data_IF_363094174605
#
_entry.id   IF_363094174605
#
_cell.length_a   1.000
_cell.length_b   1.000
_cell.length_c   1.000
_cell.angle_alpha   90.00
_cell.angle_beta   90.00
_cell.angle_gamma   90.00
#
_symmetry.space_group_name_H-M   'P 1'
#
loop_
_entity.id
_entity.type
_entity.pdbx_description
1 polymer ?
#
# COMPACT_ATOMS: atom_id res chain seq x y z
N UNK A 1 -4.10 23.73 3.23
CA UNK A 1 -5.41 23.67 1.90
C UNK A 1 -6.37 22.90 2.28
N UNK A 2 -8.15 23.32 2.09
CA UNK A 2 -9.38 22.28 2.21
C UNK A 2 -9.53 22.19 0.92
N UNK A 3 -9.61 20.23 0.36
CA UNK A 3 -10.55 19.68 -0.45
C UNK A 3 -11.31 20.49 -0.98
N UNK A 4 -12.01 21.05 -2.15
CA UNK A 4 -13.22 21.56 -2.49
C UNK A 4 -14.13 20.67 -2.65
N UNK A 5 -15.50 21.23 -2.61
CA UNK A 5 -16.53 20.45 -2.80
C UNK A 5 -16.91 19.86 -4.27
N UNK A 6 -16.34 20.42 -5.35
CA UNK A 6 -15.96 20.12 -6.66
C UNK A 6 -15.92 18.48 -6.88
N UNK A 7 -16.01 18.25 -8.06
CA UNK A 7 -15.16 16.85 -9.01
C UNK A 7 -14.56 17.20 -9.65
N UNK A 8 -13.44 16.32 -9.44
CA UNK A 8 -12.41 15.71 -11.19
C UNK A 8 -12.39 14.99 -11.49
N UNK A 9 -12.79 14.60 -12.63
CA UNK A 9 -13.05 12.83 -13.32
C UNK A 9 -11.68 12.48 -13.94
N UNK A 10 -11.56 11.15 -13.78
CA UNK A 10 -10.56 10.08 -14.45
C UNK A 10 -11.19 8.77 -14.63
N UNK A 11 -10.64 8.56 -15.74
CA UNK A 11 -11.39 7.25 -16.77
C UNK A 11 -9.89 6.45 -16.60
N UNK A 12 -9.99 5.65 -15.59
CA UNK A 12 -8.47 4.26 -15.36
C UNK A 12 -9.03 2.90 -16.06
N UNK A 13 -8.36 2.42 -16.10
CA UNK A 13 -8.33 0.45 -16.52
C UNK A 13 -7.66 0.12 -15.63
N UNK A 14 -8.25 -0.85 -14.56
CA UNK A 14 -7.52 -1.78 -13.60
C UNK A 14 -6.52 -2.53 -14.09
N UNK A 15 -6.45 -2.62 -15.05
CA UNK A 15 -5.15 -3.45 -15.88
C UNK A 15 -3.87 -2.75 -16.70
N UNK A 16 -4.48 -1.20 -16.12
CA UNK A 16 -3.33 -0.08 -16.91
C UNK A 16 -3.28 1.23 -15.95
N UNK A 17 -3.20 0.54 -14.79
CA UNK A 17 -3.78 1.87 -13.81
C UNK A 17 -2.15 2.84 -13.63
N UNK A 18 -1.06 2.72 -14.14
CA UNK A 18 0.05 3.71 -14.00
C UNK A 18 -0.20 4.25 -15.02
N UNK A 19 -0.30 3.90 -16.49
CA UNK A 19 -0.19 4.49 -17.82
C UNK A 19 -1.42 5.31 -18.06
N UNK A 20 -2.86 4.71 -17.44
CA UNK A 20 -4.11 5.71 -17.30
C UNK A 20 -3.67 7.03 -16.36
N UNK A 21 -3.00 6.66 -14.77
CA UNK A 21 -2.94 7.90 -14.35
C UNK A 21 -1.77 8.50 -14.18
N UNK A 22 -0.77 8.38 -14.84
CA UNK A 22 0.25 9.32 -15.26
C UNK A 22 0.02 10.52 -16.40
N UNK A 23 -0.94 9.99 -17.80
CA UNK A 23 -1.39 10.88 -18.38
C UNK A 23 -2.26 12.19 -18.20
N UNK A 24 -2.88 11.85 -16.91
CA UNK A 24 -4.12 12.54 -16.36
C UNK A 24 -2.91 13.42 -15.60
N UNK A 25 -2.44 13.38 -14.29
CA UNK A 25 -1.07 13.72 -13.70
C UNK A 25 -0.38 14.65 -14.11
N UNK A 26 -0.65 14.70 -15.74
CA UNK A 26 0.42 15.28 -16.28
C UNK A 26 0.20 16.89 -16.60
N UNK A 27 -1.38 16.93 -16.45
CA UNK A 27 -2.34 18.43 -17.17
C UNK A 27 -2.18 19.04 -16.16
N UNK A 28 -1.67 20.29 -16.44
CA UNK A 28 -1.43 21.33 -15.16
C UNK A 28 -2.65 21.63 -14.42
N UNK A 29 -3.67 21.69 -15.38
CA UNK A 29 -5.29 22.21 -14.51
C UNK A 29 -5.88 20.73 -13.45
N UNK A 30 -5.46 19.39 -14.29
CA UNK A 30 -5.88 18.28 -13.37
C UNK A 30 -5.02 18.49 -11.98
N UNK A 31 -4.04 18.66 -11.78
CA UNK A 31 -3.17 18.66 -10.50
C UNK A 31 -3.54 19.75 -9.84
N UNK A 32 -3.32 20.78 -10.33
CA UNK A 32 -4.10 22.48 -9.94
C UNK A 32 -5.38 22.63 -9.15
N UNK A 33 -6.04 21.43 -9.70
CA UNK A 33 -7.39 21.64 -9.09
C UNK A 33 -7.10 20.74 -7.55
N UNK A 34 -7.86 21.55 -6.59
CA UNK A 34 -7.99 20.55 -5.14
C UNK A 34 -9.50 20.06 -5.18
N UNK A 35 -10.38 19.38 -6.44
CA UNK A 35 -11.43 19.13 -6.20
C UNK A 35 -10.97 17.79 -5.67
N UNK A 36 -12.35 17.00 -5.59
CA UNK A 36 -12.31 15.62 -5.42
C UNK A 36 -12.30 15.02 -6.71
N UNK A 37 -11.36 13.54 -6.39
CA UNK A 37 -10.91 12.93 -7.69
C UNK A 37 -12.28 12.22 -7.66
N UNK A 38 -12.87 12.24 -8.73
CA UNK A 38 -14.39 11.02 -9.30
C UNK A 38 -14.10 10.03 -10.28
N UNK A 39 -13.50 8.74 -9.86
CA UNK A 39 -13.00 7.66 -10.81
C UNK A 39 -13.92 7.08 -11.09
N UNK A 40 -13.72 6.72 -12.40
CA UNK A 40 -14.33 5.42 -13.53
C UNK A 40 -13.43 4.79 -13.60
N UNK A 41 -13.72 3.66 -13.78
CA UNK A 41 -13.54 2.50 -14.33
C UNK A 41 -13.57 1.98 -16.20
N UNK A 42 -12.87 2.10 -16.82
CA UNK A 42 -13.29 1.82 -18.10
C UNK A 42 -14.05 0.82 -18.01
N UNK A 43 -13.83 -0.58 -17.73
CA UNK A 43 -15.04 -1.63 -17.34
C UNK A 43 -16.20 -1.49 -17.18
N UNK A 44 -16.58 -0.38 -16.64
CA UNK A 44 -17.43 0.04 -16.06
C UNK A 44 -18.68 0.79 -16.68
N UNK A 45 -17.91 1.29 -17.77
CA UNK A 45 -18.15 2.57 -18.95
C UNK A 45 -19.93 1.92 -19.54
N UNK A 46 -20.23 0.40 -18.93
CA UNK A 46 -21.38 -0.63 -19.91
C UNK A 46 -22.51 -0.84 -18.79
N UNK A 47 -22.01 -0.54 -17.24
CA UNK A 47 -23.04 -0.77 -16.48
C UNK A 47 -23.92 0.87 -16.51
N UNK A 48 -25.20 0.83 -16.72
CA UNK A 48 -25.82 1.92 -17.11
C UNK A 48 -26.41 2.63 -15.57
N UNK A 49 -25.78 1.81 -14.04
CA UNK A 49 -25.86 2.15 -12.67
C UNK A 49 -25.07 3.56 -12.89
N UNK A 50 -25.46 4.75 -12.77
CA UNK A 50 -25.16 5.89 -12.02
C UNK A 50 -24.39 5.90 -10.39
N UNK A 51 -23.27 5.04 -10.63
CA UNK A 51 -22.67 4.17 -9.48
C UNK A 51 -21.89 6.24 -8.90
N UNK A 52 -22.93 6.77 -8.67
CA UNK A 52 -22.11 8.10 -7.91
C UNK A 52 -21.01 7.64 -6.84
N UNK A 53 -20.35 8.08 -7.31
CA UNK A 53 -18.34 7.77 -6.46
C UNK A 53 -18.83 8.36 -5.35
N UNK A 54 -19.35 7.74 -4.45
CA UNK A 54 -18.98 8.25 -2.94
C UNK A 54 -18.10 7.78 -2.41
N UNK A 55 -16.87 7.48 -2.96
CA UNK A 55 -15.47 7.35 -2.55
C UNK A 55 -15.18 5.86 -3.07
N UNK A 56 -16.02 4.52 -2.92
CA UNK A 56 -15.45 3.65 -3.42
C UNK A 56 -14.64 3.34 -3.87
N UNK A 57 -15.09 3.09 -5.34
CA UNK A 57 -14.12 3.86 -7.12
C UNK A 57 -12.72 4.41 -6.61
N UNK A 58 -12.96 5.75 -5.92
CA UNK A 58 -11.81 6.18 -5.54
C UNK A 58 -10.66 5.60 -4.48
N UNK A 59 -10.75 5.35 -3.50
CA UNK A 59 -10.71 4.45 -2.62
C UNK A 59 -9.54 3.13 -3.30
N UNK A 60 -10.63 2.46 -4.06
CA UNK A 60 -10.14 1.36 -5.19
C UNK A 60 -8.65 1.70 -6.02
N UNK A 61 -8.84 2.60 -6.71
CA UNK A 61 -7.92 3.01 -7.81
C UNK A 61 -6.94 4.04 -6.80
N UNK A 62 -7.00 4.40 -5.89
CA UNK A 62 -5.77 4.84 -4.75
C UNK A 62 -5.23 3.57 -4.15
N UNK A 63 -5.77 2.60 -3.97
CA UNK A 63 -4.87 1.12 -3.33
C UNK A 63 -4.52 1.13 -4.61
N UNK A 64 -4.99 0.91 -5.99
CA UNK A 64 -4.46 0.27 -7.11
C UNK A 64 -3.10 1.29 -7.89
N UNK A 65 -3.55 2.14 -7.41
CA UNK A 65 -2.32 3.72 -7.57
C UNK A 65 -0.84 3.46 -6.86
N UNK A 66 -1.32 3.08 -5.52
CA UNK A 66 0.31 2.89 -4.48
C UNK A 66 1.38 1.78 -5.21
N UNK A 67 0.43 1.02 -5.58
CA UNK A 67 1.02 -0.12 -6.59
C UNK A 67 1.67 -0.27 -7.62
N UNK A 68 0.69 0.24 -8.57
CA UNK A 68 1.27 0.95 -10.10
C UNK A 68 2.35 2.00 -9.76
N UNK A 69 2.41 2.79 -8.79
CA UNK A 69 3.84 3.87 -8.39
C UNK A 69 4.72 2.99 -7.95
N UNK A 70 4.87 1.65 -7.53
CA UNK A 70 6.07 1.05 -6.54
C UNK A 70 6.45 -0.03 -7.48
N UNK A 71 5.23 -0.86 -8.19
CA UNK A 71 5.38 -2.24 -9.28
C UNK A 71 6.05 -1.99 -10.18
N UNK A 72 5.03 -0.69 -11.09
CA UNK A 72 4.37 -0.45 -12.46
C UNK A 72 5.36 0.54 -13.29
N UNK A 73 5.85 1.50 -12.30
CA UNK A 73 6.28 3.09 -12.74
C UNK A 73 7.75 2.72 -13.69
N UNK A 74 8.62 1.68 -12.88
CA UNK A 74 10.01 1.68 -13.04
C UNK A 74 10.70 2.93 -12.31
N UNK A 75 10.25 3.79 -11.51
CA UNK A 75 10.65 5.00 -11.09
C UNK A 75 11.55 4.94 -9.55
N UNK A 76 11.30 3.19 -9.14
CA UNK A 76 12.03 2.69 -7.46
C UNK A 76 12.04 1.07 -7.99
N UNK A 77 13.13 1.31 -6.74
CA UNK A 77 13.83 0.09 -6.40
C UNK A 77 14.05 -0.38 -5.00
N UNK A 78 13.55 -1.83 -4.67
CA UNK A 78 13.51 -1.85 -3.29
C UNK A 78 14.64 -2.18 -2.74
N UNK A 79 14.95 -1.71 -1.76
CA UNK A 79 15.87 -2.39 -0.50
C UNK A 79 15.00 -2.40 1.03
N UNK A 80 15.84 -3.61 1.28
CA UNK A 80 15.56 -4.05 2.48
C UNK A 80 14.62 -3.58 3.39
N UNK A 81 15.24 -1.86 3.84
CA UNK A 81 14.48 -0.96 4.21
C UNK A 81 13.13 -0.49 3.85
N UNK A 82 12.97 -0.61 2.60
CA UNK A 82 11.96 0.33 1.78
C UNK A 82 12.52 0.50 0.45
N UNK A 83 11.31 0.67 -0.16
CA UNK A 83 11.49 2.03 -1.97
C UNK A 83 12.69 3.26 -1.93
N UNK A 84 13.42 3.46 -2.91
CA UNK A 84 14.65 4.01 -3.00
C UNK A 84 13.69 4.56 -4.59
N UNK A 85 14.18 5.62 -4.87
CA UNK A 85 14.34 6.14 -6.41
C UNK A 85 14.93 5.23 -6.77
N UNK A 86 14.79 5.06 -7.87
CA UNK A 86 15.94 4.54 -8.96
C UNK A 86 16.33 5.97 -9.75
N UNK A 87 17.70 6.10 -10.30
CA UNK A 87 18.15 6.74 -11.17
C UNK A 87 17.69 6.39 -12.38
N UNK A 88 16.76 7.02 -13.41
CA UNK A 88 16.38 7.61 -14.79
C UNK A 88 16.57 8.59 -15.42
N UNK A 89 16.98 8.87 -16.10
CA UNK A 89 17.27 10.00 -16.96
C UNK A 89 16.09 10.17 -17.83
N UNK A 90 15.38 9.66 -18.40
CA UNK A 90 14.25 9.71 -19.01
C UNK A 90 12.88 10.34 -18.05
N UNK A 91 13.05 9.91 -16.61
CA UNK A 91 11.71 9.99 -15.99
C UNK A 91 12.62 11.09 -15.24
N UNK A 92 13.60 11.27 -14.49
CA UNK A 92 14.30 13.04 -14.71
C UNK A 92 13.69 13.94 -15.50
N UNK A 93 13.64 14.07 -16.73
CA UNK A 93 13.68 15.01 -17.77
C UNK A 93 12.27 14.87 -17.71
N UNK A 94 11.41 14.01 -17.40
CA UNK A 94 9.47 13.87 -17.41
C UNK A 94 8.93 14.42 -16.36
N UNK A 95 9.97 14.74 -15.50
CA UNK A 95 9.54 14.68 -14.13
C UNK A 95 8.44 14.10 -13.55
N UNK A 96 8.73 12.37 -13.72
CA UNK A 96 8.26 11.91 -13.16
C UNK A 96 8.04 11.60 -12.07
N UNK A 97 9.09 12.14 -10.94
CA UNK A 97 8.86 11.68 -9.23
C UNK A 97 8.18 13.02 -8.98
N UNK A 98 8.33 14.24 -9.84
CA UNK A 98 7.00 15.17 -9.17
C UNK A 98 5.80 14.87 -9.55
N UNK A 99 5.58 14.00 -10.74
CA UNK A 99 3.93 13.63 -10.71
C UNK A 99 3.79 12.52 -9.44
N UNK A 100 4.90 11.58 -9.45
CA UNK A 100 4.49 10.70 -8.39
C UNK A 100 4.37 11.34 -6.67
N UNK A 101 5.17 12.40 -6.35
CA UNK A 101 5.13 13.35 -5.59
C UNK A 101 3.27 13.84 -5.42
N UNK A 102 2.90 14.36 -6.15
CA UNK A 102 1.90 14.85 -6.52
C UNK A 102 0.69 13.87 -5.93
N UNK A 103 0.78 12.49 -7.04
CA UNK A 103 -0.05 11.63 -6.71
C UNK A 103 -0.25 10.93 -5.22
N UNK A 104 1.25 10.99 -4.66
CA UNK A 104 1.12 10.52 -3.13
C UNK A 104 0.52 11.45 -2.59
N UNK A 105 0.50 12.85 -2.08
CA UNK A 105 -0.42 13.57 -2.03
C UNK A 105 -1.69 13.57 -1.70
N UNK A 106 -2.11 13.32 -3.58
CA UNK A 106 -3.32 13.30 -3.70
C UNK A 106 -4.23 11.97 -3.05
N UNK A 107 -3.46 10.66 -3.11
CA UNK A 107 -3.89 9.68 -2.09
C UNK A 107 -3.86 9.91 -0.41
N UNK A 108 -3.23 9.90 0.18
CA UNK A 108 -3.31 10.90 1.56
C UNK A 108 -4.30 11.54 1.93
N UNK A 109 -4.85 13.00 1.16
CA UNK A 109 -5.56 14.12 1.85
C UNK A 109 -6.86 13.35 1.33
N UNK A 110 -7.06 12.78 0.35
CA UNK A 110 -8.10 12.73 -0.63
C UNK A 110 -8.39 11.34 -0.12
N UNK A 111 -8.11 10.70 1.19
CA UNK A 111 -8.46 9.18 2.02
C UNK A 111 -8.35 8.25 1.14
N UNK A 112 -7.20 7.94 0.41
CA UNK A 112 -6.52 6.50 0.12
C UNK A 112 -6.00 5.99 1.03
N UNK A 113 -5.44 4.82 0.64
CA UNK A 113 -4.73 3.97 1.63
C UNK A 113 -2.77 4.61 1.60
N UNK A 114 -2.32 4.84 2.39
CA UNK A 114 -1.17 5.69 2.20
C UNK A 114 0.15 4.98 1.99
N UNK A 115 0.52 5.60 1.18
CA UNK A 115 1.65 4.90 0.04
C UNK A 115 3.19 4.55 1.05
N UNK A 116 2.92 3.98 2.29
CA UNK A 116 3.87 4.00 3.34
C UNK A 116 4.94 2.73 2.83
N UNK A 117 5.45 3.00 1.70
CA UNK A 117 6.71 2.34 1.18
C UNK A 117 8.27 2.62 1.70
N UNK A 118 8.28 4.22 1.31
CA UNK A 118 9.65 4.62 1.45
C UNK A 118 10.70 4.23 2.15
N UNK A 119 11.78 3.79 1.99
CA UNK A 119 12.94 3.77 2.75
C UNK A 119 13.06 4.80 3.89
N UNK A 120 13.24 4.67 5.23
CA UNK A 120 14.02 5.64 6.34
C UNK A 120 14.67 6.81 5.70
N UNK A 121 15.70 6.58 4.81
CA UNK A 121 17.30 7.56 4.30
C UNK A 121 16.27 8.14 3.56
N UNK A 122 14.95 8.03 2.69
CA UNK A 122 13.99 8.86 1.77
C UNK A 122 13.64 9.97 2.22
N UNK A 123 13.31 9.67 3.14
CA UNK A 123 12.08 10.46 4.38
C UNK A 123 13.16 11.32 5.11
N UNK A 124 14.52 10.99 5.62
CA UNK A 124 15.44 11.63 6.47
C UNK A 124 15.83 12.74 5.27
N UNK A 125 16.04 12.26 4.15
CA UNK A 125 15.93 12.83 2.91
C UNK A 125 15.12 14.56 3.08
N UNK A 126 14.17 14.13 2.42
CA UNK A 126 13.22 14.68 1.77
C UNK A 126 12.58 15.76 3.14
N UNK A 127 13.28 15.62 4.47
CA UNK A 127 12.76 16.56 5.52
C UNK A 127 13.48 17.54 6.21
N UNK A 128 14.79 16.88 6.17
CA UNK A 128 15.87 17.48 6.59
C UNK A 128 16.86 18.30 5.20
N UNK A 129 16.98 17.74 4.08
CA UNK A 129 17.67 18.20 2.62
C UNK A 129 19.23 18.15 3.14
N UNK A 130 19.72 17.40 4.85
CA UNK A 130 21.24 16.87 4.83
C UNK A 130 21.86 15.74 4.03
N UNK A 131 22.20 15.49 3.57
CA UNK A 131 22.89 13.95 3.24
C UNK A 131 23.81 13.52 4.15
N UNK A 132 24.67 14.11 4.36
CA UNK A 132 25.67 13.88 5.23
C UNK A 132 25.53 13.48 6.77
N UNK A 133 24.53 14.11 7.38
CA UNK A 133 24.03 13.90 8.61
C UNK A 133 23.11 12.80 8.52
N UNK A 134 22.44 11.99 7.84
CA UNK A 134 21.63 10.93 7.51
C UNK A 134 22.07 9.68 8.31
N UNK A 135 21.72 9.16 8.79
CA UNK A 135 22.56 7.63 9.32
C UNK A 135 21.91 6.95 8.08
N UNK A 136 22.92 5.79 7.57
CA UNK A 136 23.03 5.08 6.68
C UNK A 136 23.27 3.69 6.89
N UNK A 137 23.08 2.81 6.42
CA UNK A 137 23.65 1.06 6.29
C UNK A 137 23.87 0.33 5.28
N UNK A 138 24.19 -0.78 4.86
CA UNK A 138 24.20 -1.52 4.04
C UNK A 138 23.09 -2.29 3.27
N UNK A 139 21.93 -2.14 4.44
CA UNK A 139 20.75 -2.63 4.04
C UNK A 139 19.54 -1.22 3.19
N UNK A 140 20.21 0.12 3.14
CA UNK A 140 19.75 0.52 2.88
C UNK A 140 20.04 0.83 0.88
N UNK A 141 21.06 0.12 0.59
CA UNK A 141 21.28 -0.24 -0.84
C UNK A 141 20.37 -1.31 -1.61
N UNK A 142 19.76 -1.08 -2.43
CA UNK A 142 18.64 -1.96 -3.57
C UNK A 142 19.50 -2.98 -4.14
N UNK A 143 20.94 -2.26 -4.85
CA UNK A 143 21.51 -2.98 -5.41
C UNK A 143 22.07 -4.53 -4.63
N UNK A 144 22.37 -5.42 -4.90
CA UNK A 144 22.35 -6.45 -4.37
C UNK A 144 24.23 -6.66 -4.39
N UNK A 145 24.20 -6.58 -5.14
CA UNK A 145 26.16 -7.09 -5.56
C UNK A 145 26.75 -5.79 -4.77
N UNK A 146 26.75 -4.53 -4.86
CA UNK A 146 26.87 -3.69 -3.88
C UNK A 146 26.33 -3.59 -2.60
N UNK A 147 25.60 -4.17 -2.27
CA UNK A 147 25.27 -4.20 -0.79
C UNK A 147 26.07 -4.88 -0.10
N UNK A 148 26.02 -6.57 -0.37
CA UNK A 148 26.73 -7.73 0.13
C UNK A 148 28.68 -7.36 0.17
N UNK A 149 28.95 -6.48 -0.74
CA UNK A 149 30.56 -6.05 -1.26
C UNK A 149 30.42 -4.65 -0.08
N UNK A 150 29.45 -4.14 0.30
CA UNK A 150 29.62 -2.96 1.42
C UNK A 150 29.64 -3.60 2.50
N UNK A 151 28.58 -4.95 3.13
CA UNK A 151 28.52 -5.25 4.08
C UNK A 151 29.64 -6.18 4.65
N UNK A 152 30.53 -6.57 3.54
CA UNK A 152 31.65 -7.48 3.91
C UNK A 152 32.82 -6.46 3.89
N UNK A 153 32.53 -5.64 3.45
CA UNK A 153 33.69 -4.51 4.57
C UNK A 153 33.50 -4.03 5.65
N UNK A 154 32.16 -3.77 5.93
CA UNK A 154 31.65 -3.50 7.36
C UNK A 154 31.71 -4.00 8.43
N UNK A 155 31.30 -5.71 8.16
CA UNK A 155 31.89 -6.59 8.83
C UNK A 155 33.44 -7.17 8.86
N UNK A 156 34.34 -6.37 8.37
CA UNK A 156 35.66 -7.14 8.27
C UNK A 156 35.85 -6.87 9.97
N UNK A 157 37.03 -7.63 10.56
CA UNK A 157 37.63 -7.72 11.72
C UNK A 157 38.90 -7.57 11.89
N UNK A 158 39.39 -7.67 10.57
CA UNK A 158 41.21 -8.12 10.64
C UNK A 158 41.54 -7.52 9.16
N UNK A 159 42.89 -6.95 8.90
CA UNK A 159 43.18 -6.36 8.10
C UNK A 159 43.18 -7.59 6.30
N UNK A 160 42.95 -8.48 6.83
CA UNK A 160 43.53 -9.53 5.77
C UNK A 160 42.14 -10.03 5.42
N UNK A 161 40.59 -9.75 6.34
CA UNK A 161 39.14 -9.47 5.83
C UNK A 161 39.00 -8.45 4.88
N UNK A 162 39.59 -7.33 5.55
CA UNK A 162 39.43 -5.89 4.81
C UNK A 162 39.74 -5.91 3.70
N UNK A 163 41.32 -6.38 3.16
CA UNK A 163 41.91 -6.34 2.00
C UNK A 163 41.16 -7.43 0.88
N UNK A 164 40.58 -8.62 1.28
CA UNK A 164 39.68 -9.71 0.74
C UNK A 164 38.59 -8.91 0.31
N UNK A 165 38.20 -7.71 1.13
CA UNK A 165 36.77 -7.24 0.60
C UNK A 165 36.92 -6.02 -0.52
N UNK A 166 38.24 -5.73 0.15
CA UNK A 166 38.15 -4.56 -1.13
C UNK A 166 38.69 -4.86 -2.68
N UNK A 167 39.36 -6.31 -2.70
CA UNK A 167 39.85 -6.34 -3.57
C UNK A 167 37.99 -7.34 -4.68
N UNK A 168 36.98 -7.41 -3.96
CA UNK A 168 35.90 -7.94 -4.55
C UNK A 168 35.39 -6.76 -4.70
N UNK A 169 35.89 -5.53 -4.89
CA UNK A 169 34.92 -4.05 -4.71
C UNK A 169 35.74 -2.97 -5.71
N UNK A 170 37.04 -3.83 -6.75
CA UNK A 170 37.51 -3.15 -7.65
C UNK A 170 36.25 -2.56 -8.63
N UNK A 171 35.30 -3.17 -8.92
CA UNK A 171 34.49 -3.04 -9.87
C UNK A 171 33.86 -1.22 -10.17
N UNK A 172 33.47 -0.84 -8.88
CA UNK A 172 32.92 0.62 -8.34
C UNK A 172 33.85 1.46 -7.75
N UNK A 173 34.80 0.87 -6.71
CA UNK A 173 35.51 1.56 -5.58
C UNK A 173 36.32 2.87 -6.13
N UNK A 174 36.84 2.59 -7.63
CA UNK A 174 37.26 3.83 -8.48
C UNK A 174 36.69 4.73 -9.34
N UNK A 175 35.63 4.01 -9.47
CA UNK A 175 33.86 5.12 -10.40
C UNK A 175 34.17 6.46 -9.33
N UNK A 176 34.29 6.30 -7.63
CA UNK A 176 33.97 7.51 -6.73
C UNK A 176 35.23 8.37 -6.45
N UNK A 177 34.95 9.67 -6.92
CA UNK A 177 36.33 10.18 -5.98
C UNK A 177 35.80 10.60 -4.65
N UNK A 178 37.06 10.72 -3.84
CA UNK A 178 36.93 11.20 -2.42
C UNK A 178 36.70 10.00 -1.57
N UNK A 179 36.68 8.84 -2.10
CA UNK A 179 36.68 7.83 -1.18
C UNK A 179 38.24 7.41 -0.12
N UNK A 180 38.26 7.01 0.61
CA UNK A 180 39.26 6.53 1.05
C UNK A 180 40.07 5.74 0.69
N UNK A 181 41.24 6.12 0.20
CA UNK A 181 42.20 5.04 -0.51
C UNK A 181 43.67 5.54 -0.33
N UNK A 182 44.42 4.77 0.19
CA UNK A 182 43.90 2.88 1.14
C UNK A 182 42.77 3.78 1.62
N UNK A 183 41.84 2.11 1.65
CA UNK A 183 41.31 1.90 2.73
C UNK A 183 41.97 0.75 3.63
N UNK A 184 41.85 1.26 5.42
CA UNK A 184 42.12 0.59 6.12
C UNK A 184 41.01 0.77 7.55
N UNK A 185 41.44 -0.39 8.65
CA UNK A 185 40.59 -0.69 9.73
C UNK A 185 40.22 0.65 9.86
N UNK A 186 41.10 2.04 10.46
CA UNK A 186 40.44 3.26 10.88
C UNK A 186 39.61 4.02 10.10
N UNK A 187 39.47 3.74 9.01
CA UNK A 187 38.72 4.58 7.99
C UNK A 187 37.44 3.55 6.99
N UNK A 188 37.66 2.68 7.41
CA UNK A 188 36.24 1.40 6.45
C UNK A 188 35.13 2.54 7.25
N UNK A 189 34.74 2.64 7.68
CA UNK A 189 33.34 2.94 8.10
C UNK A 189 32.77 4.61 7.40
N UNK A 190 34.02 4.90 7.10
CA UNK A 190 33.82 6.64 6.41
C UNK A 190 33.81 5.83 4.96
N UNK A 191 34.36 4.86 4.61
CA UNK A 191 34.13 4.42 3.26
C UNK A 191 32.80 3.55 2.85
N UNK A 192 32.78 3.29 3.42
CA UNK A 192 30.96 2.09 3.47
C UNK A 192 29.73 3.23 3.53
N UNK A 193 30.05 4.55 4.46
CA UNK A 193 29.11 5.68 4.52
C UNK A 193 29.03 6.39 3.62
N UNK A 194 30.21 6.87 3.04
CA UNK A 194 30.68 7.83 1.78
C UNK A 194 30.07 7.00 0.20
N UNK A 195 29.91 5.72 -0.08
CA UNK A 195 30.08 4.71 -0.95
C UNK A 195 28.22 4.68 -1.13
N UNK A 196 27.99 4.37 0.52
CA UNK A 196 26.14 4.60 0.37
C UNK A 196 25.83 5.99 0.35
N UNK A 197 26.33 7.10 0.86
CA UNK A 197 25.28 8.40 0.03
C UNK A 197 25.99 8.82 -1.02
N UNK A 198 27.11 8.26 -1.83
CA UNK A 198 26.89 8.45 -2.82
C UNK A 198 26.34 7.88 -3.66
N UNK A 199 25.96 6.67 -3.83
CA UNK A 199 25.17 5.66 -4.34
C UNK A 199 23.57 6.07 -4.26
N UNK A 200 23.22 6.22 -3.17
CA UNK A 200 21.46 5.85 -2.36
C UNK A 200 20.57 7.50 -2.45
N UNK A 201 22.08 8.65 -2.11
CA UNK A 201 21.29 9.82 -2.12
C UNK A 201 21.97 10.98 -3.24
N UNK A 202 23.29 11.18 -3.49
CA UNK A 202 24.15 11.88 -4.32
C UNK A 202 23.58 12.24 -5.66
N UNK A 203 23.78 10.97 -6.40
CA UNK A 203 23.37 10.26 -7.51
C UNK A 203 21.85 10.65 -7.93
N UNK A 204 21.34 10.64 -7.19
CA UNK A 204 19.97 10.22 -7.09
C UNK A 204 18.86 11.65 -6.62
N UNK A 205 19.83 12.86 -6.31
CA UNK A 205 19.46 14.20 -5.98
C UNK A 205 18.38 14.59 -6.61
N UNK A 206 18.80 14.68 -7.86
CA UNK A 206 17.33 15.27 -8.60
C UNK A 206 16.12 14.23 -8.99
N UNK A 207 16.00 13.53 -8.32
CA UNK A 207 15.11 12.33 -8.05
C UNK A 207 14.01 13.03 -6.84
N UNK A 208 14.87 13.33 -5.83
CA UNK A 208 14.44 13.27 -4.35
C UNK A 208 13.85 14.80 -4.61
N UNK A 209 14.62 15.56 -5.35
CA UNK A 209 14.06 17.28 -5.64
C UNK A 209 13.05 17.20 -6.00
N UNK A 210 12.82 16.60 -7.13
CA UNK A 210 11.57 15.99 -7.89
C UNK A 210 10.10 16.05 -7.19
N UNK A 211 10.68 14.56 -6.43
CA UNK A 211 9.69 13.81 -5.61
C UNK A 211 9.16 14.60 -4.06
N UNK A 212 10.08 15.64 -3.80
CA UNK A 212 9.59 16.86 -2.85
C UNK A 212 8.93 17.73 -3.28
N UNK A 213 9.14 18.72 -4.80
CA UNK A 213 8.17 19.27 -5.42
C UNK A 213 7.18 18.57 -5.53
N UNK A 214 6.66 17.06 -5.96
CA UNK A 214 5.42 16.38 -5.76
C UNK A 214 4.95 16.84 -4.67
N UNK A 215 5.44 16.64 -3.45
CA UNK A 215 4.93 16.51 -2.44
C UNK A 215 4.06 17.56 -1.76
N UNK A 216 5.16 18.84 -2.15
CA UNK A 216 4.68 19.99 -1.45
C UNK A 216 2.81 20.55 -1.86
N UNK A 217 2.42 19.45 -3.37
CA UNK A 217 1.32 18.96 -3.65
C UNK A 217 0.03 19.12 -2.09
N UNK A 218 -0.82 19.79 -1.98
CA UNK A 218 -1.67 19.93 -1.00
C UNK A 218 -0.83 20.46 0.78
N UNK A 219 0.57 20.82 0.64
CA UNK A 219 1.16 21.29 1.65
C UNK A 219 1.72 20.24 2.10
N UNK A 220 1.68 18.82 1.90
CA UNK A 220 2.05 17.47 2.11
C UNK A 220 2.84 17.90 3.06
N UNK A 221 4.46 18.15 2.06
CA UNK A 221 5.98 17.77 2.56
C UNK A 221 6.04 19.39 3.58
N UNK A 222 5.52 20.24 3.59
CA UNK A 222 5.43 21.30 4.92
C UNK A 222 5.15 20.59 6.01
N UNK A 223 3.83 20.13 6.56
CA UNK A 223 2.93 19.25 7.01
C UNK A 223 3.90 18.44 7.87
N UNK A 224 4.66 17.62 6.49
CA UNK A 224 5.31 16.69 7.53
C UNK A 224 6.91 16.99 7.71
N UNK A 225 7.17 18.08 7.99
CA UNK A 225 8.00 18.90 8.22
C UNK A 225 7.96 19.67 9.93
N UNK A 226 6.88 20.24 9.58
CA UNK A 226 6.11 20.66 10.58
C UNK A 226 6.05 19.68 11.95
N UNK A 227 5.23 18.58 11.66
CA UNK A 227 4.61 17.52 12.68
C UNK A 227 5.64 15.98 11.82
N UNK A 228 6.63 15.83 12.49
CA UNK A 228 7.71 14.89 12.33
C UNK A 228 6.64 13.43 12.56
N UNK A 229 6.12 12.98 13.49
CA UNK A 229 5.28 11.70 13.78
C UNK A 229 4.69 11.47 12.29
N UNK A 230 4.10 12.32 11.59
CA UNK A 230 3.15 12.38 10.16
C UNK A 230 4.27 11.52 9.07
N UNK A 231 5.46 11.39 9.43
CA UNK A 231 6.58 10.56 8.36
C UNK A 231 5.96 9.40 8.19
N UNK A 232 5.14 8.58 9.07
CA UNK A 232 4.15 7.02 8.95
C UNK A 232 3.29 7.18 7.62
N UNK A 233 3.13 8.35 7.77
CA UNK A 233 2.11 8.36 6.00
C UNK A 233 2.70 8.04 4.99
N UNK A 234 4.15 8.09 4.51
CA UNK A 234 4.73 7.54 3.58
C UNK A 234 6.19 6.96 3.70
N UNK A 235 6.72 6.58 4.80
CA UNK A 235 7.83 5.66 5.22
C UNK A 235 7.28 4.19 5.86
N UNK A 236 8.34 3.36 5.39
CA UNK A 236 7.93 1.58 5.90
C UNK A 236 7.83 1.37 6.62
N UNK A 237 7.00 0.77 7.79
CA UNK A 237 7.20 0.44 8.88
C UNK A 237 8.26 -0.68 8.79
N UNK A 238 8.77 -0.56 10.20
CA UNK A 238 10.34 -1.64 10.27
C UNK A 238 9.73 -3.35 10.77
N UNK A 239 8.40 -2.95 10.87
CA UNK A 239 7.39 -4.28 10.92
C UNK A 239 6.38 -4.41 10.01
N UNK A 240 6.47 -5.04 9.44
CA UNK A 240 4.73 -4.83 7.87
C UNK A 240 4.20 -5.47 9.42
N UNK A 241 3.06 -4.97 9.77
CA UNK A 241 2.17 -5.74 10.31
C UNK A 241 0.79 -5.76 9.50
N UNK A 242 0.29 -6.81 8.92
CA UNK A 242 -1.10 -6.51 8.37
C UNK A 242 -2.56 -6.86 8.74
N UNK A 243 -3.45 -6.42 8.82
CA UNK A 243 -4.73 -6.35 9.75
C UNK A 243 -4.73 -7.43 10.76
N UNK A 244 -4.92 -6.87 11.54
CA UNK A 244 -5.78 -8.25 12.51
C UNK A 244 -7.17 -8.62 12.36
N UNK A 245 -7.60 -9.90 12.47
CA UNK A 245 -8.93 -10.23 12.37
C UNK A 245 -9.67 -9.20 13.54
N UNK A 246 -9.44 -8.83 14.54
CA UNK A 246 -10.20 -7.92 15.86
C UNK A 246 -10.06 -6.98 15.28
N UNK A 247 -8.91 -5.86 14.45
CA UNK A 247 -9.13 -4.83 13.91
C UNK A 247 -10.23 -4.65 12.75
N UNK A 248 -9.93 -5.49 11.85
CA UNK A 248 -11.47 -5.74 11.30
C UNK A 248 -12.66 -5.81 11.31
N UNK A 249 -12.69 -6.73 12.44
CA UNK A 249 -14.44 -6.92 13.42
C UNK A 249 -14.86 -5.87 14.20
N UNK A 250 -13.40 -4.65 14.53
CA UNK A 250 -13.90 -3.84 15.35
C UNK A 250 -14.19 -2.75 14.36
N UNK A 251 -13.69 -2.52 13.19
CA UNK A 251 -14.12 -1.49 12.03
C UNK A 251 -15.23 -1.99 11.73
N UNK A 252 -15.83 -3.07 11.14
CA UNK A 252 -16.98 -3.31 10.84
C UNK A 252 -18.22 -3.66 11.53
N UNK A 253 -18.84 -2.72 12.06
CA UNK A 253 -19.74 -2.42 13.42
C UNK A 253 -20.98 -3.50 13.14
N UNK A 254 -21.64 -4.00 13.81
CA UNK A 254 -22.58 -4.75 13.52
C UNK A 254 -24.13 -3.74 13.86
N UNK A 255 -25.04 -3.63 12.69
CA UNK A 255 -26.40 -2.82 12.85
C UNK A 255 -27.30 -3.97 13.29
N UNK A 256 -27.52 -4.22 14.13
CA UNK A 256 -28.89 -5.33 14.82
C UNK A 256 -30.22 -4.61 14.78
N UNK A 257 -31.16 -5.89 14.77
CA UNK A 257 -32.44 -5.50 15.17
C UNK A 257 -33.00 -4.76 16.18
N UNK A 258 -33.60 -4.36 16.61
CA UNK A 258 -34.07 -4.01 18.05
C UNK A 258 -34.08 -5.31 18.61
N UNK A 259 -33.26 -4.86 20.24
CA UNK A 259 -33.58 -5.75 21.47
C UNK A 259 -35.18 -6.62 21.67
N UNK A 260 -35.14 -7.96 21.48
CA UNK A 260 -36.30 -8.61 21.84
C UNK A 260 -36.91 -9.17 20.88
N UNK A 261 -36.52 -8.37 19.05
CA UNK A 261 -36.60 -9.55 17.90
C UNK A 261 -36.31 -10.37 17.85
N UNK A 262 -37.01 -11.52 17.02
CA UNK A 262 -36.63 -12.58 16.96
C UNK A 262 -36.00 -13.07 15.55
N UNK A 263 -35.83 -11.75 15.57
CA UNK A 263 -34.11 -11.82 14.12
C UNK A 263 -32.97 -11.41 15.10
N UNK A 264 -32.71 -10.79 16.19
CA UNK A 264 -31.69 -10.59 16.70
C UNK A 264 -30.82 -11.66 17.02
N UNK A 265 -31.25 -12.58 17.48
CA UNK A 265 -30.45 -13.80 18.03
C UNK A 265 -30.24 -14.88 16.78
N UNK A 266 -30.66 -14.83 15.75
CA UNK A 266 -29.53 -15.15 14.51
C UNK A 266 -28.71 -14.41 13.89
N UNK A 267 -29.03 -12.70 13.96
CA UNK A 267 -28.22 -11.75 13.61
C UNK A 267 -26.75 -11.91 14.39
N UNK A 268 -26.85 -11.65 15.81
CA UNK A 268 -25.82 -12.53 16.45
C UNK A 268 -25.01 -13.77 16.17
N UNK A 269 -25.32 -14.58 15.81
CA UNK A 269 -25.08 -16.39 15.24
C UNK A 269 -24.49 -15.78 13.87
N UNK A 270 -24.49 -14.77 13.03
CA UNK A 270 -24.29 -14.30 12.16
C UNK A 270 -22.81 -13.52 12.53
N UNK A 271 -22.64 -12.72 13.33
CA UNK A 271 -21.58 -12.34 13.79
C UNK A 271 -20.61 -13.12 14.41
N UNK A 272 -21.05 -14.02 15.12
CA UNK A 272 -20.04 -15.15 15.47
C UNK A 272 -19.51 -16.04 14.48
N UNK A 273 -20.17 -16.14 13.95
CA UNK A 273 -19.23 -17.01 12.18
C UNK A 273 -19.02 -16.10 11.72
N UNK A 274 -19.24 -14.75 11.56
CA UNK A 274 -17.96 -14.12 10.70
C UNK A 274 -16.48 -13.77 11.31
N UNK A 275 -16.70 -13.62 12.76
CA UNK A 275 -15.61 -13.34 13.53
C UNK A 275 -14.96 -14.90 13.29
N UNK A 276 -15.37 -15.60 13.11
CA UNK A 276 -14.83 -16.97 13.39
C UNK A 276 -14.20 -17.11 11.95
N UNK A 277 -14.94 -16.85 10.60
CA UNK A 277 -14.02 -16.92 9.10
C UNK A 277 -12.74 -15.84 9.55
N UNK A 278 -13.04 -14.60 9.99
CA UNK A 278 -11.77 -13.61 9.94
C UNK A 278 -10.91 -14.29 10.89
N UNK A 279 -10.99 -14.88 12.05
CA UNK A 279 -10.01 -15.72 12.33
C UNK A 279 -9.63 -16.78 11.67
N UNK A 280 -10.38 -17.81 11.11
CA UNK A 280 -9.74 -18.46 10.02
C UNK A 280 -8.74 -18.03 8.59
N UNK A 281 -9.25 -16.76 7.99
CA UNK A 281 -8.63 -15.95 7.33
C UNK A 281 -6.65 -15.54 7.84
N UNK A 282 -7.17 -15.09 9.08
CA UNK A 282 -6.05 -14.75 9.75
C UNK A 282 -4.44 -15.83 9.91
N UNK A 283 -5.13 -17.04 10.54
CA UNK A 283 -4.82 -18.10 10.93
C UNK A 283 -4.60 -18.89 9.70
N UNK A 284 -4.89 -18.55 8.32
CA UNK A 284 -4.93 -19.11 7.43
C UNK A 284 -5.32 -20.71 7.40
N UNK A 285 -6.12 -20.90 7.63
CA UNK A 285 -7.04 -22.22 8.56
C UNK A 285 -8.25 -22.53 7.34
N UNK A 286 -8.55 -21.45 6.76
CA UNK A 286 -9.42 -21.64 5.58
C UNK A 286 -10.70 -22.53 4.55
N UNK A 287 -8.82 -23.19 4.44
CA UNK A 287 -9.02 -24.34 3.27
C UNK A 287 -9.05 -25.15 4.82
N UNK A 288 -8.70 -25.40 5.67
CA UNK A 288 -8.82 -26.57 6.34
C UNK A 288 -11.05 -26.83 6.86
N UNK A 289 -11.00 -25.25 6.87
CA UNK A 289 -12.46 -25.27 7.60
C UNK A 289 -13.63 -25.74 6.61
N UNK A 290 -12.82 -25.59 5.03
CA UNK A 290 -13.80 -26.09 4.20
C UNK A 290 -13.70 -27.84 3.79
N UNK A 291 -14.32 -28.38 4.61
CA UNK A 291 -13.91 -29.68 4.99
C UNK A 291 -14.83 -30.70 3.84
N UNK A 292 -14.45 -31.56 2.56
CA UNK A 292 -15.12 -32.31 1.90
C UNK A 292 -15.42 -31.48 0.60
N UNK A 293 -15.18 -30.06 0.54
CA UNK A 293 -15.26 -29.69 -0.60
C UNK A 293 -14.00 -29.89 -1.70
N UNK A 294 -14.00 -29.62 -2.84
CA UNK A 294 -13.05 -29.91 -3.62
C UNK A 294 -12.71 -28.37 -4.45
N UNK A 295 -11.60 -27.76 -3.71
CA UNK A 295 -11.32 -26.48 -4.17
C UNK A 295 -10.61 -26.68 -5.41
N UNK A 296 -10.45 -25.58 -6.23
CA UNK A 296 -10.09 -25.31 -7.64
C UNK A 296 -8.46 -24.34 -7.71
N UNK A 297 -7.60 -24.64 -8.24
CA UNK A 297 -6.40 -24.08 -8.08
C UNK A 297 -6.54 -22.58 -7.84
N UNK A 298 -7.73 -22.22 -8.56
CA UNK A 298 -7.60 -20.83 -8.47
C UNK A 298 -8.24 -19.93 -6.84
N UNK A 299 -9.21 -20.59 -6.15
CA UNK A 299 -9.49 -20.25 -5.18
C UNK A 299 -8.30 -20.66 -4.13
N UNK A 300 -7.39 -21.70 -4.22
CA UNK A 300 -6.25 -22.01 -3.45
C UNK A 300 -5.48 -21.22 -3.95
N UNK A 301 -5.36 -20.10 -4.57
CA UNK A 301 -3.99 -19.50 -5.07
C UNK A 301 -4.68 -18.11 -4.22
N UNK A 302 -5.86 -18.13 -4.52
CA UNK A 302 -6.57 -16.90 -4.17
C UNK A 302 -6.14 -16.69 -1.91
N UNK A 303 -6.65 -18.05 -1.38
CA UNK A 303 -6.87 -18.70 0.09
C UNK A 303 -5.24 -18.21 0.69
N UNK A 304 -4.30 -18.47 -0.12
CA UNK A 304 -2.85 -18.27 0.14
C UNK A 304 -2.53 -17.27 0.11
N UNK A 305 -3.16 -15.82 -0.26
CA UNK A 305 -2.87 -14.62 -0.55
C UNK A 305 -3.85 -14.03 0.44
N UNK A 306 -5.24 -14.73 0.71
CA UNK A 306 -6.23 -13.97 1.49
C UNK A 306 -5.68 -13.65 2.75
N UNK A 307 -6.15 -12.59 3.61
CA UNK A 307 -5.81 -11.77 4.26
C UNK A 307 -7.14 -10.82 4.99
N UNK A 308 -7.01 -10.53 6.56
CA UNK A 308 -7.98 -9.75 7.03
C UNK A 308 -7.98 -8.18 6.11
N UNK A 309 -6.99 -7.56 6.04
CA UNK A 309 -6.83 -6.53 4.91
C UNK A 309 -7.94 -6.50 3.16
N UNK A 310 -7.87 -8.01 2.75
CA UNK A 310 -8.61 -8.01 1.75
C UNK A 310 -10.17 -7.65 1.84
N UNK A 311 -10.20 -8.42 3.44
CA UNK A 311 -12.03 -8.14 4.01
C UNK A 311 -12.52 -6.87 3.92
N UNK A 312 -11.39 -5.81 4.54
CA UNK A 312 -11.63 -4.63 4.55
C UNK A 312 -11.82 -3.94 3.27
N UNK A 313 -11.23 -4.62 2.33
CA UNK A 313 -11.08 -3.76 0.66
C UNK A 313 -12.21 -4.17 -0.23
N UNK A 314 -12.56 -5.65 0.26
CA UNK A 314 -13.81 -6.18 -0.18
C UNK A 314 -14.98 -5.17 0.05
N UNK A 315 -14.79 -4.43 1.62
CA UNK A 315 -16.21 -3.53 2.11
C UNK A 315 -15.77 -2.73 1.80
N UNK A 316 -14.72 -1.75 1.22
CA UNK A 316 -14.24 -0.37 1.79
C UNK A 316 -13.70 0.14 0.33
N UNK A 317 -13.11 -0.81 -0.35
CA UNK A 317 -12.20 -0.48 -1.44
C UNK A 317 -11.31 -0.30 -1.09
N UNK A 318 -10.71 -0.26 0.43
CA UNK A 318 -9.48 0.10 1.27
C UNK A 318 -8.54 -0.83 1.87
N UNK A 319 -7.38 -1.53 1.73
CA UNK A 319 -7.16 -2.47 2.56
C UNK A 319 -6.42 -2.13 4.11
N UNK A 320 -6.48 -0.73 3.98
CA UNK A 320 -5.99 0.03 5.27
C UNK A 320 -6.95 0.81 5.54
N UNK A 321 -6.77 1.45 6.64
CA UNK A 321 -7.86 2.79 7.38
C UNK A 321 -6.62 3.85 6.68
N UNK A 322 -7.59 4.81 5.85
CA UNK A 322 -7.25 6.19 5.68
C UNK A 322 -6.67 6.94 6.50
N UNK A 323 -5.90 7.65 5.89
CA UNK A 323 -5.19 8.54 7.16
C UNK A 323 -6.43 9.68 7.99
N UNK A 324 -7.48 10.04 6.59
CA UNK A 324 -8.38 10.91 7.62
C UNK A 324 -9.51 9.54 7.85
N UNK A 325 -9.39 8.28 8.42
CA UNK A 325 -10.60 7.29 8.42
C UNK A 325 -11.52 7.52 7.52
N UNK A 326 -12.40 6.63 7.81
CA UNK A 326 -13.58 6.56 6.84
C UNK A 326 -14.72 7.30 7.26
N UNK A 327 -15.40 7.78 6.34
CA UNK A 327 -16.95 8.73 6.53
C UNK A 327 -17.74 7.64 4.92
N UNK A 328 -18.82 7.13 4.98
CA UNK A 328 -19.39 7.02 6.55
C UNK A 328 -18.28 5.65 7.30
N UNK A 329 -18.43 5.37 8.19
CA UNK A 329 -17.94 4.73 9.31
C UNK A 329 -18.10 2.91 8.42
N UNK A 330 -17.57 2.21 8.41
CA UNK A 330 -17.51 1.01 8.53
C UNK A 330 -18.63 0.08 9.05
N UNK A 331 -19.83 -0.54 8.55
CA UNK A 331 -20.87 -1.45 9.06
C UNK A 331 -20.81 -2.69 8.53
N UNK A 332 -21.52 -3.39 9.62
CA UNK A 332 -22.34 -4.62 8.94
C UNK A 332 -23.80 -4.81 9.12
N UNK A 333 -24.45 -5.29 7.91
CA UNK A 333 -25.73 -5.32 8.41
C UNK A 333 -26.30 -6.86 8.06
N UNK A 334 -28.01 -6.61 8.24
CA UNK A 334 -28.17 -8.13 8.26
C UNK A 334 -29.78 -8.11 7.30
N UNK A 335 -29.37 -8.98 6.29
CA UNK A 335 -30.74 -9.26 5.50
C UNK A 335 -31.38 -10.77 5.79
N UNK A 336 -32.50 -10.45 5.91
CA UNK A 336 -33.57 -11.35 6.01
C UNK A 336 -34.25 -11.73 4.90
N UNK A 337 -33.34 -12.86 4.33
CA UNK A 337 -33.76 -13.60 2.58
C UNK A 337 -33.17 -15.27 2.46
N UNK A 338 -34.27 -15.70 2.37
CA UNK A 338 -34.22 -17.14 1.76
C UNK A 338 -33.29 -17.66 1.11
N UNK A 339 -33.43 -16.61 -0.50
CA UNK A 339 -33.10 -16.90 -1.80
C UNK A 339 -31.84 -16.28 -2.18
N UNK A 340 -31.16 -15.41 -1.17
CA UNK A 340 -29.53 -14.79 -1.49
C UNK A 340 -28.69 -15.28 -0.01
N UNK A 341 -27.51 -15.59 -0.51
CA UNK A 341 -26.64 -16.54 0.58
C UNK A 341 -25.03 -15.88 0.21
N UNK A 342 -24.70 -15.22 -0.83
CA UNK A 342 -23.43 -14.69 -0.77
C UNK A 342 -23.48 -13.18 -0.16
N UNK A 343 -22.73 -12.57 0.91
CA UNK A 343 -22.32 -11.52 1.26
C UNK A 343 -22.04 -10.31 0.41
N UNK A 344 -22.40 -9.39 0.36
CA UNK A 344 -22.55 -8.21 -0.70
C UNK A 344 -22.09 -7.17 -0.02
N UNK A 345 -21.31 -6.24 -0.82
CA UNK A 345 -20.65 -5.24 -0.15
C UNK A 345 -21.14 -3.84 -0.83
N UNK A 346 -21.10 -2.80 -0.35
CA UNK A 346 -21.33 -1.33 -0.75
C UNK A 346 -20.33 -0.51 -0.42
N UNK A 347 -19.34 -0.98 -1.19
CA UNK A 347 -17.63 0.28 -1.04
C UNK A 347 -18.23 1.37 -1.08
N UNK A 348 -18.97 2.33 -1.45
CA UNK A 348 -19.72 3.87 -1.09
C UNK A 348 -20.45 4.00 0.07
N UNK A 349 -21.03 2.88 0.62
CA UNK A 349 -21.43 2.95 2.01
C UNK A 349 -20.84 2.52 3.09
N UNK A 350 -19.62 2.10 2.68
CA UNK A 350 -18.89 1.32 4.05
C UNK A 350 -19.46 0.46 4.17
N UNK A 351 -20.38 -1.05 3.58
CA UNK A 351 -20.92 -1.95 4.30
C UNK A 351 -20.81 -3.39 3.97
N UNK A 352 -20.99 -3.84 4.48
CA UNK A 352 -21.18 -5.64 4.14
C UNK A 352 -22.38 -5.75 4.63
N UNK A 353 -23.24 -6.36 3.72
CA UNK A 353 -24.56 -7.06 3.78
C UNK A 353 -24.16 -8.45 4.24
N UNK A 354 -24.76 -9.34 5.35
CA UNK A 354 -24.50 -10.57 5.45
C UNK A 354 -26.10 -10.78 5.34
N UNK A 355 -26.70 -12.23 4.57
CA UNK A 355 -28.05 -12.68 4.76
C UNK A 355 -28.39 -13.46 5.82
N UNK A 356 -29.01 -13.50 6.30
CA UNK A 356 -29.53 -14.56 6.99
C UNK A 356 -30.43 -15.27 6.66
N UNK A 357 -30.38 -16.83 6.42
CA UNK A 357 -31.03 -17.54 6.02
C UNK A 357 -30.80 -18.58 6.45
N UNK A 358 -31.39 -20.08 6.00
CA UNK A 358 -31.68 -21.37 6.86
C UNK A 358 -29.91 -22.02 6.53
N UNK A 359 -29.50 -21.34 5.15
CA UNK A 359 -28.29 -22.11 4.53
C UNK A 359 -27.40 -21.84 5.50
N UNK A 360 -26.57 -20.51 5.93
CA UNK A 360 -25.83 -19.56 6.53
C UNK A 360 -26.12 -19.67 7.84
N UNK A 361 -27.29 -20.32 8.80
CA UNK A 361 -27.15 -20.28 9.86
C UNK A 361 -26.69 -22.03 10.48
N UNK A 362 -27.11 -23.20 9.41
CA UNK A 362 -26.89 -24.46 9.30
C UNK A 362 -25.57 -24.51 9.08
N UNK A 363 -24.83 -23.96 8.66
CA UNK A 363 -23.12 -25.04 8.15
C UNK A 363 -22.58 -23.57 8.29
N UNK A 364 -21.45 -23.91 8.79
CA UNK A 364 -20.05 -23.13 8.76
C UNK A 364 -19.19 -23.16 8.10
N UNK A 365 -19.09 -24.27 7.20
CA UNK A 365 -18.13 -24.43 5.79
C UNK A 365 -18.43 -23.91 4.27
N UNK A 366 -20.20 -24.17 4.70
CA UNK A 366 -21.44 -22.92 3.58
C UNK A 366 -21.40 -21.45 3.61
N UNK A 367 -21.32 -21.19 5.01
CA UNK A 367 -20.95 -19.79 4.68
C UNK A 367 -19.75 -19.37 4.66
N UNK A 368 -18.26 -19.93 4.97
CA UNK A 368 -17.13 -19.47 4.78
C UNK A 368 -16.68 -19.84 3.28
N UNK A 369 -17.22 -21.19 2.61
CA UNK A 369 -17.09 -20.98 0.64
C UNK A 369 -18.19 -20.02 0.32
N UNK A 370 -19.12 -19.46 0.82
CA UNK A 370 -20.09 -18.41 0.52
C UNK A 370 -19.30 -17.19 0.27
N UNK A 371 -18.80 -16.73 1.56
CA UNK A 371 -18.12 -15.60 1.78
C UNK A 371 -16.66 -15.85 0.65
N UNK A 372 -15.90 -16.67 0.38
CA UNK A 372 -14.57 -16.81 -0.12
C UNK A 372 -15.34 -16.81 -1.85
N UNK A 373 -16.16 -17.14 -2.07
CA UNK A 373 -17.01 -16.97 -3.75
C UNK A 373 -17.37 -15.22 -3.63
N UNK A 374 -18.26 -15.00 -2.44
CA UNK A 374 -18.52 -13.60 -2.80
C UNK A 374 -16.72 -12.13 -2.98
N UNK A 375 -15.83 -13.03 -2.51
CA UNK A 375 -14.93 -12.43 -2.36
C UNK A 375 -14.01 -12.37 -3.55
N UNK A 376 -14.18 -13.71 -3.95
CA UNK A 376 -13.44 -13.53 -5.62
C UNK A 376 -14.30 -12.95 -6.53
N UNK A 377 -15.18 -12.98 -6.22
CA UNK A 377 -16.28 -12.47 -7.67
C UNK A 377 -16.37 -10.76 -7.72
N UNK A 378 -16.32 -10.23 -6.07
CA UNK A 378 -16.32 -9.28 -5.89
C UNK A 378 -14.78 -7.92 -5.71
N UNK A 379 -13.76 -9.10 -6.05
CA UNK A 379 -12.56 -8.24 -5.83
C UNK A 379 -11.49 -8.56 -6.90
N UNK A 380 -10.83 -8.08 -7.30
CA UNK A 380 -9.43 -7.79 -8.32
C UNK A 380 -7.92 -7.82 -7.30
N UNK A 381 -7.98 -8.55 -5.97
CA UNK A 381 -7.13 -8.79 -4.94
C UNK A 381 -5.88 -9.05 -6.24
N UNK A 382 -5.02 -8.06 -6.53
CA UNK A 382 -3.84 -8.31 -6.88
C UNK A 382 -2.90 -8.34 -5.71
N UNK A 383 -2.29 -9.24 -5.06
CA UNK A 383 -1.84 -9.30 -4.25
C UNK A 383 -0.28 -8.22 -4.33
N UNK A 384 -0.48 -7.83 -2.53
CA UNK A 384 0.53 -6.36 -2.94
C UNK A 384 1.95 -6.52 -2.99
#
# INVERSE_FOLDING_TARGET
MVVTEGFRSIIVSRRNVWTSAIRQFRRPRFVESTDMLYVTFASDENTTEEAEDLGGPRREFFRLLVKAIFQESGAFEESPNGFIPRLNVSHVQNRVYRTIGQMMSTIIVQGGECPALLSSVVLDYLLTGRMFDIRVSPEDVADVELRDSLKTIDQATTDDDLQRAIESCESWRYQIEGLPNPVTMDNKDAFVKNAIIFHVLLQRKSCYDQLAEGLECYELLPLLKENLPLRVLLEMPKVRSDLTADEVATLLKPSYSVLGSNKRPKEELMVVKFRDFLNSVQEREVEECLHGRTLTEAEKTFLRNLNPGHILAFVTGSSRVPAIGFQPGPKLSFVHNENKYLPVAHTCSNELEIFVNSKNLADNDEFEYNFLVALMNGANFSAV
#
